data_IF_268599597726
#
_entry.id   IF_268599597726
#
_cell.length_a   1.000
_cell.length_b   1.000
_cell.length_c   1.000
_cell.angle_alpha   90.00
_cell.angle_beta   90.00
_cell.angle_gamma   90.00
#
_symmetry.space_group_name_H-M   'P 1'
#
loop_
_entity.id
_entity.type
_entity.pdbx_description
1 polymer ?
#
# COMPACT_ATOMS: atom_id res chain seq x y z
N UNK A 1 20.67 13.17 -7.76
CA UNK A 1 20.95 11.75 -7.14
C UNK A 1 19.68 11.76 -6.21
N UNK A 2 18.88 12.15 -6.39
CA UNK A 2 17.56 11.75 -5.22
C UNK A 2 17.67 10.42 -5.20
N UNK A 3 17.54 9.53 -3.29
CA UNK A 3 17.73 8.74 -2.66
C UNK A 3 16.76 8.07 -3.44
N UNK A 4 16.45 6.94 -4.16
CA UNK A 4 15.02 6.32 -3.85
C UNK A 4 14.69 6.19 -1.94
N UNK A 5 13.28 6.38 -1.91
CA UNK A 5 12.65 6.47 -0.84
C UNK A 5 12.91 4.70 -0.14
N UNK A 6 13.49 5.37 0.83
CA UNK A 6 14.01 3.88 2.21
C UNK A 6 12.87 2.72 2.15
N UNK A 7 13.44 2.17 2.22
CA UNK A 7 12.99 0.80 2.25
C UNK A 7 11.44 1.07 3.66
N UNK A 8 10.67 1.06 3.56
CA UNK A 8 9.12 0.95 4.06
C UNK A 8 9.87 -0.69 4.98
N UNK A 9 9.68 -0.61 6.49
CA UNK A 9 10.39 -1.11 6.90
C UNK A 9 9.09 -2.25 7.59
N UNK A 10 9.12 -3.47 8.39
CA UNK A 10 8.30 -4.45 8.70
C UNK A 10 7.47 -3.19 8.97
N UNK A 11 7.83 -3.11 10.53
CA UNK A 11 7.08 -1.63 11.39
C UNK A 11 6.20 -0.62 10.56
N UNK A 12 6.92 -0.37 9.84
CA UNK A 12 6.11 0.74 8.97
C UNK A 12 4.68 0.13 8.18
N UNK A 13 5.09 -0.78 7.71
CA UNK A 13 3.65 -1.72 7.05
C UNK A 13 2.55 -1.89 7.55
N UNK A 14 3.05 -1.97 9.51
CA UNK A 14 2.10 -2.22 10.25
C UNK A 14 1.10 -1.14 10.41
N UNK A 15 1.92 -0.19 10.43
CA UNK A 15 1.34 1.54 10.70
C UNK A 15 0.38 1.92 9.61
N UNK A 16 0.92 1.61 8.55
CA UNK A 16 0.34 2.13 7.31
C UNK A 16 -0.97 1.30 6.35
N UNK A 17 -1.39 0.50 7.01
CA UNK A 17 -1.90 -0.88 6.46
C UNK A 17 -3.12 -0.87 7.59
N UNK A 18 -4.54 -0.89 7.54
CA UNK A 18 -5.27 -1.08 8.75
C UNK A 18 -5.74 -2.65 8.79
N UNK A 19 -6.21 -3.31 9.95
CA UNK A 19 -6.16 -4.26 10.58
C UNK A 19 -7.14 -5.09 9.56
N UNK A 20 -8.04 -4.88 9.00
CA UNK A 20 -9.20 -5.73 8.35
C UNK A 20 -8.71 -5.54 7.01
N UNK A 21 -7.48 -4.87 6.49
CA UNK A 21 -6.75 -5.43 4.82
C UNK A 21 -5.38 -6.03 5.32
N UNK A 22 -4.65 -6.30 6.24
CA UNK A 22 -3.48 -7.04 6.81
C UNK A 22 -4.08 -8.26 7.08
N UNK A 23 -5.76 -8.31 7.35
CA UNK A 23 -5.91 -9.71 7.74
C UNK A 23 -6.55 -10.63 7.07
N UNK A 24 -7.04 -9.90 5.48
CA UNK A 24 -7.88 -10.15 4.30
C UNK A 24 -6.49 -10.30 3.07
N UNK A 25 -5.46 -9.78 3.69
CA UNK A 25 -3.68 -9.99 3.03
C UNK A 25 -3.28 -11.58 3.56
N UNK A 26 -3.58 -11.65 5.13
CA UNK A 26 -3.27 -13.13 5.72
C UNK A 26 -3.99 -14.23 4.84
N UNK A 27 -5.72 -13.92 4.94
CA UNK A 27 -6.09 -15.00 4.62
C UNK A 27 -5.99 -15.77 3.02
N UNK A 28 -5.47 -14.85 2.08
CA UNK A 28 -4.95 -15.44 0.77
C UNK A 28 -3.51 -15.60 1.00
N UNK A 29 -2.54 -15.91 1.98
CA UNK A 29 -1.28 -16.31 2.04
C UNK A 29 -0.68 -15.26 1.43
N UNK A 30 -0.96 -14.00 1.90
CA UNK A 30 -0.37 -12.83 0.62
C UNK A 30 0.40 -11.68 1.79
N UNK A 31 1.48 -10.94 1.50
CA UNK A 31 2.21 -10.39 2.22
C UNK A 31 2.10 -8.80 1.36
N UNK A 32 1.66 -7.78 2.12
CA UNK A 32 1.39 -6.44 1.21
C UNK A 32 2.84 -6.10 0.32
N UNK A 33 3.10 -5.87 -0.69
CA UNK A 33 4.55 -5.28 -1.37
C UNK A 33 4.61 -4.05 -0.82
N UNK A 34 6.26 -3.59 -1.48
CA UNK A 34 6.53 -2.53 -0.75
C UNK A 34 5.86 -1.46 -1.75
N UNK A 35 5.39 -1.65 -2.99
CA UNK A 35 5.29 -0.43 -3.74
C UNK A 35 3.36 -0.19 -3.33
N UNK A 36 2.90 -1.24 -2.67
CA UNK A 36 1.39 -0.94 -2.19
C UNK A 36 1.56 -0.14 -1.15
N UNK A 37 2.36 -0.55 -0.52
CA UNK A 37 2.40 0.33 1.20
C UNK A 37 2.89 2.23 0.59
N UNK A 38 3.78 1.95 -0.16
CA UNK A 38 4.24 3.63 -0.66
C UNK A 38 2.90 3.93 -1.85
N UNK A 39 1.82 4.00 -2.41
CA UNK A 39 0.85 4.02 -2.65
C UNK A 39 0.03 4.77 -1.22
N UNK A 40 -0.41 3.66 -0.47
CA UNK A 40 -0.75 4.10 0.72
C UNK A 40 -0.42 5.06 1.46
N UNK A 41 1.08 5.44 1.61
CA UNK A 41 2.01 6.31 2.14
C UNK A 41 2.00 7.67 1.69
N UNK A 42 1.51 7.86 0.21
CA UNK A 42 1.48 8.93 -0.64
C UNK A 42 0.36 9.50 -0.77
N UNK A 43 -1.07 8.43 -0.50
CA UNK A 43 -2.22 9.40 -0.82
C UNK A 43 -2.53 10.00 0.54
N UNK A 44 -1.97 8.91 2.03
CA UNK A 44 -2.36 9.48 3.53
C UNK A 44 -1.50 11.26 3.00
N UNK A 45 -0.64 11.24 2.54
CA UNK A 45 -0.23 12.78 2.27
C UNK A 45 -0.53 13.64 1.36
N UNK A 46 -1.75 12.70 0.69
CA UNK A 46 -2.47 14.15 -0.44
C UNK A 46 -1.63 13.97 -1.84
N UNK A 47 -1.00 12.69 -1.94
CA UNK A 47 0.14 12.91 -3.20
C UNK A 47 0.11 12.55 -4.14
N UNK A 48 0.10 12.86 -5.38
CA UNK A 48 0.06 12.26 -6.67
C UNK A 48 0.88 11.38 -6.90
N UNK A 49 0.80 9.91 -7.04
CA UNK A 49 1.85 9.33 -7.50
C UNK A 49 1.87 8.49 -9.13
N UNK A 50 2.70 8.18 -9.27
CA UNK A 50 2.78 7.30 -10.98
C UNK A 50 3.22 5.75 -10.40
N UNK A 51 2.81 4.80 -10.64
CA UNK A 51 3.44 3.30 -10.29
C UNK A 51 3.50 2.72 -11.64
N UNK A 52 4.70 2.35 -11.53
CA UNK A 52 5.61 1.91 -12.32
C UNK A 52 5.98 0.29 -11.49
N UNK A 53 5.25 -0.91 -12.20
CA UNK A 53 5.06 -2.39 -11.75
C UNK A 53 5.02 -3.25 -12.90
N UNK A 54 5.44 -4.43 -13.15
CA UNK A 54 5.29 -5.66 -13.78
C UNK A 54 3.81 -6.08 -13.86
N UNK A 55 3.57 -6.86 -15.08
CA UNK A 55 2.25 -7.66 -15.39
C UNK A 55 2.21 -8.42 -14.05
N UNK A 56 1.20 -8.61 -13.11
CA UNK A 56 1.38 -9.61 -12.44
C UNK A 56 2.37 -9.21 -10.87
N UNK A 57 2.71 -7.80 -10.95
CA UNK A 57 3.19 -7.60 -9.94
C UNK A 57 2.40 -6.61 -8.52
N UNK A 58 0.76 -6.88 -9.13
CA UNK A 58 0.06 -6.62 -7.79
C UNK A 58 -0.31 -4.70 -7.99
N UNK A 59 0.18 -4.27 -9.42
CA UNK A 59 -0.53 -2.50 -9.70
C UNK A 59 -1.39 -2.12 -9.25
N UNK A 60 -2.81 -3.07 -9.59
CA UNK A 60 -4.18 -3.11 -9.27
C UNK A 60 -4.25 -2.69 -8.37
N UNK A 61 -3.94 -3.69 -7.34
CA UNK A 61 -4.22 -3.71 -5.89
C UNK A 61 -3.76 -2.50 -5.04
N UNK A 62 -2.10 -2.33 -5.72
CA UNK A 62 -1.37 -1.06 -4.84
C UNK A 62 -2.47 0.18 -5.47
N UNK A 63 -2.72 0.45 -6.58
CA UNK A 63 -3.37 1.98 -6.77
C UNK A 63 -4.93 2.02 -6.16
N UNK A 64 -5.68 0.71 -6.24
CA UNK A 64 -7.42 0.96 -5.33
C UNK A 64 -7.13 1.00 -3.51
N UNK A 65 -6.02 0.54 -2.99
CA UNK A 65 -5.76 0.20 -2.11
C UNK A 65 -6.23 1.51 -1.12
N UNK A 66 -5.53 2.76 -1.85
CA UNK A 66 -6.33 3.89 -1.10
C UNK A 66 -7.20 4.09 -0.63
N UNK A 67 -7.84 4.04 -1.99
CA UNK A 67 -9.43 4.14 -1.62
C UNK A 67 -10.44 3.46 -1.25
N UNK A 68 -9.79 1.71 -0.86
CA UNK A 68 -10.53 0.61 -0.61
C UNK A 68 -10.36 0.90 1.16
N UNK A 69 -9.09 1.60 1.31
CA UNK A 69 -8.61 1.63 2.55
C UNK A 69 -10.07 2.89 3.58
N UNK A 70 -9.73 4.29 2.64
CA UNK A 70 -10.82 5.56 3.00
C UNK A 70 -12.09 5.00 3.10
N UNK A 71 -12.75 4.23 2.23
CA UNK A 71 -14.30 3.52 1.73
C UNK A 71 -14.08 2.82 3.19
N UNK A 72 -13.22 2.24 3.60
CA UNK A 72 -13.69 1.27 4.72
C UNK A 72 -13.10 1.90 5.95
N UNK A 73 -12.91 2.88 6.07
CA UNK A 73 -13.09 3.71 7.52
C UNK A 73 -14.52 5.09 7.45
N UNK A 74 -15.01 4.97 6.33
CA UNK A 74 -16.02 5.96 6.56
C UNK A 74 -17.31 4.91 7.70
N UNK A 75 -17.91 5.83 8.23
CA UNK A 75 -19.11 4.97 9.12
C UNK A 75 -20.68 4.56 8.45
#
# INVERSE_FOLDING_TARGET
>A
MDAAPDAISQTDSAALLPPRFADWFATRGWAPRRHQLAMIEAASQGQSALLIAPTGGGKTLAGFLPSLIALGDLP
#
